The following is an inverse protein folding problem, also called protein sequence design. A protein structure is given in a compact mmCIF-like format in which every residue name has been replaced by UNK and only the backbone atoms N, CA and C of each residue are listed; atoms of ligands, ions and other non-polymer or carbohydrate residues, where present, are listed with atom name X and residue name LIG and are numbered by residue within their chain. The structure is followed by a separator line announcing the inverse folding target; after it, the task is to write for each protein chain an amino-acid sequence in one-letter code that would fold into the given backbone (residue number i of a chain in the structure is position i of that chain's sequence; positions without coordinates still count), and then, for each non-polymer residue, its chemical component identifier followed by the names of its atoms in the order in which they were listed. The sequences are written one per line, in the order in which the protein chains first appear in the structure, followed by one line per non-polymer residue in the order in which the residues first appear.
data_IF_724936400060
#
_entry.id   IF_724936400060
#
_cell.length_a   1.000
_cell.length_b   1.000
_cell.length_c   1.000
_cell.angle_alpha   90.00
_cell.angle_beta   90.00
_cell.angle_gamma   90.00
#
_symmetry.space_group_name_H-M   'P 1'
#
loop_
_entity.id
_entity.type
_entity.pdbx_description
1 polymer ?
#
# COMPACT_ATOMS: atom_id res chain seq x y z
N UNK A 1 -5.69 2.49 -87.52
CA UNK A 1 -5.04 2.99 -86.16
C UNK A 1 -6.24 2.98 -84.94
N UNK A 2 -6.61 2.04 -84.44
CA UNK A 2 -7.46 1.97 -83.16
C UNK A 2 -6.53 2.13 -82.50
N UNK A 3 -7.31 3.68 -81.78
CA UNK A 3 -7.00 4.00 -80.60
C UNK A 3 -6.85 3.14 -79.10
N UNK A 4 -5.16 3.35 -78.99
CA UNK A 4 -4.81 2.42 -77.66
C UNK A 4 -4.65 3.54 -76.25
N UNK A 5 -5.17 4.30 -76.38
CA UNK A 5 -5.15 5.12 -74.90
C UNK A 5 -6.11 5.26 -74.11
N UNK A 6 -7.68 3.93 -75.09
CA UNK A 6 -8.58 3.77 -73.51
C UNK A 6 -8.21 2.98 -72.96
N UNK A 7 -7.53 1.73 -73.23
CA UNK A 7 -7.37 0.98 -72.03
C UNK A 7 -6.06 0.84 -70.94
N UNK A 8 -5.19 2.07 -70.90
CA UNK A 8 -4.37 2.61 -70.69
C UNK A 8 -4.83 3.38 -69.53
N UNK A 9 -5.67 4.14 -69.36
CA UNK A 9 -6.52 5.21 -68.12
C UNK A 9 -7.83 3.89 -67.14
N UNK A 10 -8.23 2.66 -67.89
CA UNK A 10 -8.56 1.75 -67.23
C UNK A 10 -7.55 0.84 -66.49
N UNK A 11 -6.71 0.67 -66.25
CA UNK A 11 -5.76 -0.39 -66.06
C UNK A 11 -5.52 0.39 -64.68
N UNK A 12 -4.88 1.74 -65.26
CA UNK A 12 -4.60 2.80 -64.25
C UNK A 12 -5.29 3.13 -62.64
N UNK A 13 -6.64 3.56 -63.07
CA UNK A 13 -7.62 3.66 -62.73
C UNK A 13 -7.84 1.73 -61.74
N UNK A 14 -8.03 0.64 -62.00
CA UNK A 14 -7.96 -0.54 -60.84
C UNK A 14 -6.69 -0.76 -60.45
N UNK A 15 -5.37 0.16 -60.74
CA UNK A 15 -4.50 -0.20 -59.47
C UNK A 15 -4.48 1.01 -58.60
N UNK A 16 -5.25 2.21 -58.75
CA UNK A 16 -5.52 3.20 -57.89
C UNK A 16 -6.40 2.95 -57.47
N UNK A 17 -7.31 1.85 -57.35
CA UNK A 17 -8.99 1.50 -56.70
C UNK A 17 -8.17 0.26 -55.82
N UNK A 18 -6.97 -0.67 -56.03
CA UNK A 18 -6.83 -1.61 -55.40
C UNK A 18 -6.15 -1.16 -54.27
N UNK A 19 -5.22 -0.47 -54.55
CA UNK A 19 -4.32 0.40 -53.44
C UNK A 19 -5.13 1.00 -52.18
N UNK A 20 -6.19 1.69 -52.73
CA UNK A 20 -6.92 1.86 -51.65
C UNK A 20 -7.89 0.91 -51.27
N UNK A 21 -8.18 -0.07 -51.68
CA UNK A 21 -8.97 -0.92 -51.20
C UNK A 21 -7.91 -1.87 -50.12
N UNK A 22 -6.50 -1.98 -50.22
CA UNK A 22 -5.80 -2.85 -49.68
C UNK A 22 -5.38 -1.64 -48.17
N UNK A 23 -5.19 -0.20 -48.79
CA UNK A 23 -4.78 1.02 -47.51
C UNK A 23 -5.81 0.87 -46.39
N UNK A 24 -7.55 0.56 -46.88
CA UNK A 24 -8.66 0.95 -46.31
C UNK A 24 -8.48 -0.64 -45.23
N UNK A 25 -8.46 -1.67 -45.63
CA UNK A 25 -8.57 -2.68 -45.02
C UNK A 25 -7.12 -3.16 -43.87
N UNK A 26 -6.07 -2.08 -44.41
CA UNK A 26 -4.99 -2.30 -43.59
C UNK A 26 -5.58 -1.11 -42.57
N UNK A 27 -5.56 -0.05 -42.51
CA UNK A 27 -6.41 0.77 -41.25
C UNK A 27 -7.41 0.20 -40.66
N UNK A 28 -8.69 -0.09 -41.24
CA UNK A 28 -9.77 -1.11 -40.34
C UNK A 28 -8.80 -2.72 -39.43
N UNK A 29 -7.69 -3.01 -40.22
CA UNK A 29 -7.28 -3.94 -39.23
C UNK A 29 -5.77 -3.06 -38.63
N UNK A 30 -5.42 -1.82 -38.18
CA UNK A 30 -4.89 -1.50 -37.19
C UNK A 30 -5.45 -0.42 -36.21
N UNK A 31 -6.82 -0.35 -36.06
CA UNK A 31 -7.39 -0.04 -35.16
C UNK A 31 -8.24 -1.16 -34.01
N UNK A 32 -7.26 -0.85 -32.92
CA UNK A 32 -7.60 -1.83 -31.70
C UNK A 32 -9.01 -2.05 -31.30
N UNK A 33 -9.32 -3.63 -30.90
CA UNK A 33 -10.69 -3.88 -31.31
C UNK A 33 -11.26 -3.10 -29.21
N UNK A 34 -12.55 -2.82 -29.30
CA UNK A 34 -12.75 -2.55 -27.73
C UNK A 34 -12.72 -3.30 -26.75
N UNK A 35 -12.35 -5.26 -26.64
CA UNK A 35 -12.02 -5.78 -25.98
C UNK A 35 -10.05 -5.75 -26.03
N UNK A 36 -9.98 -5.23 -26.82
CA UNK A 36 -8.19 -5.13 -26.63
C UNK A 36 -8.12 -3.73 -25.85
N UNK A 37 -8.62 -2.82 -25.93
CA UNK A 37 -8.64 -1.40 -25.06
C UNK A 37 -8.98 -1.73 -23.58
N UNK A 38 -9.97 -2.71 -23.48
CA UNK A 38 -10.59 -2.55 -21.84
C UNK A 38 -9.81 -3.49 -21.39
N UNK A 39 -9.04 -4.91 -21.90
CA UNK A 39 -7.68 -5.34 -21.33
C UNK A 39 -6.64 -4.51 -20.95
N UNK A 40 -6.06 -3.85 -22.20
CA UNK A 40 -4.95 -2.92 -22.37
C UNK A 40 -5.41 -2.22 -20.90
N UNK A 41 -6.54 -1.46 -20.62
CA UNK A 41 -6.95 -1.06 -19.26
C UNK A 41 -7.00 -1.55 -18.40
N UNK A 42 -7.23 -2.63 -17.97
CA UNK A 42 -7.46 -3.18 -16.94
C UNK A 42 -5.81 -3.66 -16.36
N UNK A 43 -4.88 -4.07 -17.80
CA UNK A 43 -3.87 -4.60 -16.79
C UNK A 43 -2.76 -3.14 -16.41
N UNK A 44 -3.08 -2.01 -17.03
CA UNK A 44 -2.40 -1.16 -16.65
C UNK A 44 -2.98 -0.84 -15.27
N UNK A 45 -4.06 -0.62 -14.90
CA UNK A 45 -4.19 -1.13 -13.40
C UNK A 45 -4.25 -1.86 -12.89
N UNK A 46 -3.98 -3.36 -13.12
CA UNK A 46 -3.52 -4.40 -12.24
C UNK A 46 -1.84 -3.82 -11.71
N UNK A 47 -1.59 -3.88 -13.24
CA UNK A 47 0.27 -3.56 -12.59
C UNK A 47 0.29 -2.34 -11.64
N UNK A 48 -0.63 -1.09 -11.71
CA UNK A 48 -0.03 -0.07 -10.89
C UNK A 48 -0.45 -0.51 -9.48
N UNK A 49 -1.60 -1.53 -9.43
CA UNK A 49 -1.94 -1.84 -8.02
C UNK A 49 -0.82 -2.61 -7.13
N UNK A 50 -0.08 -3.96 -8.27
CA UNK A 50 1.52 -4.48 -7.89
C UNK A 50 2.47 -3.63 -7.33
N UNK A 51 2.57 -2.46 -8.57
CA UNK A 51 3.60 -1.78 -8.31
C UNK A 51 3.13 -1.02 -6.69
N UNK A 52 2.20 -0.44 -6.46
CA UNK A 52 1.90 0.14 -5.41
C UNK A 52 1.44 -0.14 -4.11
N UNK A 53 1.38 -1.75 -4.15
CA UNK A 53 1.33 -2.46 -2.91
C UNK A 53 2.74 -2.74 -2.55
N UNK A 54 4.12 -2.75 -3.44
CA UNK A 54 5.10 -2.86 -3.34
C UNK A 54 6.02 -1.64 -2.58
N UNK A 55 5.33 -0.32 -3.01
CA UNK A 55 5.60 0.97 -2.21
C UNK A 55 5.43 0.71 -0.91
N UNK A 56 4.35 0.19 -0.72
CA UNK A 56 3.70 -0.09 0.43
C UNK A 56 4.24 -0.87 1.24
N UNK A 57 4.89 -1.94 1.10
CA UNK A 57 5.75 -2.58 2.34
C UNK A 57 7.40 -2.05 1.60
N UNK A 58 7.85 -1.42 1.13
CA UNK A 58 8.96 -0.63 1.51
C UNK A 58 8.78 0.33 1.86
N UNK A 59 7.79 1.32 2.28
CA UNK A 59 7.31 2.12 2.93
C UNK A 59 7.55 1.53 4.77
N UNK A 60 6.79 0.51 4.89
CA UNK A 60 6.40 -0.29 6.25
C UNK A 60 7.51 -0.63 6.76
N UNK A 61 8.87 -1.64 5.40
CA UNK A 61 9.62 -1.71 6.43
C UNK A 61 10.94 -0.91 6.52
N UNK A 62 10.66 0.34 5.99
CA UNK A 62 11.63 1.87 6.30
C UNK A 62 11.14 2.63 7.02
N UNK A 63 10.41 2.33 7.43
CA UNK A 63 9.38 3.15 8.91
C UNK A 63 10.50 4.22 9.31
N UNK A 64 11.54 3.02 10.22
CA UNK A 64 12.21 3.48 11.60
C UNK A 64 13.33 4.87 10.66
N UNK A 65 14.00 4.05 9.20
CA UNK A 65 14.87 5.13 8.75
C UNK A 65 13.81 6.35 7.81
N UNK A 66 13.05 6.14 8.10
CA UNK A 66 11.64 7.35 7.52
C UNK A 66 11.49 8.18 8.32
N UNK A 67 11.20 7.99 9.72
CA UNK A 67 10.94 8.82 10.98
C UNK A 67 12.74 8.87 11.92
N UNK A 68 13.35 8.60 11.74
CA UNK A 68 14.66 8.68 12.09
C UNK A 68 15.13 10.42 12.63
N UNK A 69 14.37 11.27 11.41
CA UNK A 69 15.13 12.61 12.19
C UNK A 69 13.53 13.60 11.55
N UNK A 70 13.77 14.38 12.68
CA UNK A 70 12.53 15.92 12.74
C UNK A 70 11.98 16.50 11.22
N UNK A 71 11.45 17.34 11.24
CA UNK A 71 11.17 18.24 10.27
C UNK A 71 12.32 19.14 9.62
N UNK A 72 13.81 19.33 11.00
CA UNK A 72 14.66 20.29 10.86
C UNK A 72 15.97 19.26 10.47
N UNK A 73 15.36 18.03 10.05
CA UNK A 73 16.98 16.92 10.25
C UNK A 73 17.96 16.55 11.14
N UNK A 74 17.22 17.06 12.52
CA UNK A 74 17.54 16.37 13.81
C UNK A 74 17.06 15.16 14.22
N UNK A 75 17.90 14.10 14.77
CA UNK A 75 17.60 12.89 15.21
C UNK A 75 16.53 13.00 16.21
N UNK A 76 15.68 12.59 16.24
CA UNK A 76 14.78 11.74 17.10
C UNK A 76 15.35 10.77 18.53
N UNK A 77 14.86 11.00 19.74
CA UNK A 77 15.08 9.77 20.70
C UNK A 77 14.75 8.58 20.26
N UNK A 78 15.33 7.65 20.04
CA UNK A 78 14.85 5.91 20.51
C UNK A 78 13.99 5.85 20.52
N UNK A 79 12.80 5.96 21.74
CA UNK A 79 11.85 5.86 22.02
C UNK A 79 10.54 6.68 21.11
N UNK A 80 11.09 7.52 19.92
CA UNK A 80 10.06 8.33 19.40
C UNK A 80 10.74 7.59 17.59
N UNK A 81 11.63 6.93 17.85
CA UNK A 81 11.98 6.22 15.86
C UNK A 81 10.57 4.81 16.31
N UNK A 82 10.07 4.90 15.07
CA UNK A 82 8.71 3.67 15.05
C UNK A 82 9.57 2.41 14.34
N UNK A 83 9.43 1.34 15.07
CA UNK A 83 9.87 0.22 14.70
C UNK A 83 9.23 -0.15 13.21
N UNK A 84 9.83 -0.96 12.21
CA UNK A 84 9.09 -1.44 11.21
C UNK A 84 8.07 -2.24 11.24
N UNK A 85 7.05 -1.56 10.08
CA UNK A 85 5.83 -2.50 9.86
C UNK A 85 4.09 -1.33 9.95
N UNK A 86 4.63 -0.43 9.96
CA UNK A 86 3.88 0.61 9.85
C UNK A 86 3.21 1.04 8.81
N UNK A 87 1.97 1.74 8.16
CA UNK A 87 1.61 2.20 6.83
C UNK A 87 1.26 3.70 7.16
N UNK A 88 1.21 4.33 6.31
CA UNK A 88 0.80 5.76 6.03
C UNK A 88 -0.91 5.91 6.41
N UNK A 89 -1.22 6.83 7.17
CA UNK A 89 -2.84 7.18 7.17
C UNK A 89 -3.38 7.95 5.96
N UNK A 90 -4.78 7.06 5.45
CA UNK A 90 -5.33 7.11 3.97
C UNK A 90 -5.43 9.16 4.08
N UNK A 91 -5.74 8.84 2.72
CA UNK A 91 -6.08 10.63 2.42
C UNK A 91 -7.86 10.78 2.48
N UNK A 92 -8.26 11.09 3.30
CA UNK A 92 -9.68 11.85 3.89
C UNK A 92 -10.30 12.49 3.04
N UNK A 93 -9.29 13.52 3.02
CA UNK A 93 -10.05 14.84 2.03
C UNK A 93 -9.52 15.06 0.46
N UNK A 94 -9.39 14.12 -0.14
CA UNK A 94 -8.72 14.29 -1.15
C UNK A 94 -7.60 15.53 -1.77
N UNK A 95 -6.87 15.71 -0.71
CA UNK A 95 -5.72 16.65 -1.09
C UNK A 95 -4.35 16.04 -1.17
N UNK A 96 -4.23 14.71 -1.38
CA UNK A 96 -3.14 13.85 -1.69
C UNK A 96 -2.08 13.65 -0.38
N UNK A 97 -2.74 14.36 0.56
CA UNK A 97 -1.57 14.22 1.74
C UNK A 97 -2.53 13.04 3.00
N UNK A 98 -1.77 12.53 3.78
CA UNK A 98 -1.67 11.76 4.85
C UNK A 98 -2.57 12.15 5.32
N UNK A 99 -3.69 12.11 5.75
CA UNK A 99 -4.99 12.58 7.05
C UNK A 99 -4.38 12.52 8.27
N UNK A 100 -3.61 12.88 9.17
CA UNK A 100 -2.92 12.20 10.81
C UNK A 100 -3.85 13.23 11.40
N UNK A 101 -3.99 12.51 12.65
CA UNK A 101 -4.25 11.23 13.25
C UNK A 101 -4.78 10.14 12.73
N UNK A 102 -4.89 9.14 12.37
CA UNK A 102 -6.18 7.81 11.92
C UNK A 102 -6.28 6.83 12.58
N UNK A 103 -7.40 6.48 12.53
CA UNK A 103 -8.03 5.30 13.48
C UNK A 103 -8.13 5.13 14.67
N UNK A 104 -8.11 6.58 15.01
CA UNK A 104 -8.58 7.12 16.83
C UNK A 104 -9.67 6.37 16.77
N UNK A 105 -9.99 5.93 17.73
CA UNK A 105 -11.51 5.30 18.16
C UNK A 105 -12.11 3.65 17.00
N UNK A 106 -11.53 3.85 15.86
CA UNK A 106 -12.02 2.88 14.56
C UNK A 106 -10.75 1.73 14.52
N UNK A 107 -11.52 0.48 14.52
CA UNK A 107 -10.70 -0.53 13.76
C UNK A 107 -9.93 -0.53 12.64
N UNK A 108 -10.40 -0.02 11.66
CA UNK A 108 -10.08 0.37 10.17
C UNK A 108 -9.60 1.32 9.91
N UNK A 109 -8.91 2.37 9.26
CA UNK A 109 -8.97 3.64 8.68
C UNK A 109 -8.73 3.34 7.02
N UNK A 110 -9.80 4.09 6.51
CA UNK A 110 -10.19 3.95 5.10
C UNK A 110 -10.14 5.15 4.71
N UNK A 111 -9.71 5.44 2.95
CA UNK A 111 -9.52 6.91 2.70
C UNK A 111 -8.92 6.13 0.89
N UNK A 112 -8.48 7.61 0.41
CA UNK A 112 -7.37 7.52 -0.87
C UNK A 112 -6.29 6.72 -0.67
N UNK A 113 -5.41 6.71 -1.01
CA UNK A 113 -3.85 6.77 -1.13
C UNK A 113 -3.59 7.75 -0.92
N UNK A 114 -2.57 8.38 0.15
CA UNK A 114 -1.73 9.26 0.20
C UNK A 114 -0.54 9.90 -1.05
N UNK A 115 -0.38 10.43 -2.03
CA UNK A 115 0.46 11.01 -3.10
C UNK A 115 1.82 11.19 -1.89
N UNK A 116 1.88 12.25 -0.72
CA UNK A 116 3.04 12.42 -0.05
C UNK A 116 2.61 12.55 1.45
N UNK A 117 3.62 12.56 2.40
CA UNK A 117 3.68 12.84 3.72
C UNK A 117 4.25 14.09 3.93
N UNK A 118 3.43 14.79 4.66
CA UNK A 118 3.59 16.39 5.09
C UNK A 118 5.52 16.61 4.83
N UNK A 119 5.72 15.58 6.12
CA UNK A 119 7.10 15.82 6.40
C UNK A 119 8.46 14.87 5.95
N UNK A 120 7.96 14.00 4.62
CA UNK A 120 8.71 12.73 4.75
C UNK A 120 8.59 12.36 2.58
N UNK A 121 9.88 12.66 1.64
CA UNK A 121 9.79 12.53 0.70
C UNK A 121 9.71 11.41 0.10
N UNK A 122 7.75 10.77 0.05
CA UNK A 122 7.38 9.42 -0.08
C UNK A 122 7.10 9.78 -1.49
N UNK A 123 6.65 8.43 -2.60
CA UNK A 123 6.10 8.70 -3.51
C UNK A 123 5.01 7.10 -4.13
N UNK A 124 3.82 7.03 -3.39
CA UNK A 124 2.80 6.14 -3.78
C UNK A 124 2.51 5.86 -5.31
N UNK A 125 2.90 6.97 -5.93
CA UNK A 125 2.06 6.53 -7.72
C UNK A 125 3.13 6.83 -8.22
N UNK A 126 3.19 6.24 -9.53
CA UNK A 126 4.43 6.58 -10.35
C UNK A 126 4.24 7.92 -11.00
N UNK A 127 5.14 8.33 -11.44
CA UNK A 127 5.37 9.77 -12.01
C UNK A 127 4.13 10.23 -13.41
N UNK A 128 3.27 9.07 -13.83
CA UNK A 128 2.26 9.49 -14.64
C UNK A 128 0.68 9.82 -14.18
N UNK A 129 0.31 10.34 -13.90
CA UNK A 129 -0.91 11.04 -13.60
C UNK A 129 -2.10 9.71 -14.11
N UNK A 130 -2.42 8.76 -12.96
CA UNK A 130 -3.39 7.93 -13.44
C UNK A 130 -4.52 7.85 -13.87
N UNK A 131 -5.51 7.71 -14.93
CA UNK A 131 -6.67 7.75 -14.76
C UNK A 131 -7.87 7.65 -14.06
N UNK A 132 -6.85 6.46 -13.20
CA UNK A 132 -7.97 6.53 -11.76
C UNK A 132 -7.54 6.97 -10.32
N UNK A 133 -8.05 6.61 -9.55
CA UNK A 133 -7.36 6.91 -7.83
C UNK A 133 -7.52 5.98 -7.09
N UNK A 134 -6.43 5.72 -6.33
CA UNK A 134 -5.87 4.32 -5.27
C UNK A 134 -7.01 4.82 -4.11
N UNK A 135 -7.58 3.60 -3.73
CA UNK A 135 -8.04 3.35 -2.34
C UNK A 135 -6.91 3.01 -1.42
N UNK A 136 -7.50 2.89 -0.16
CA UNK A 136 -6.19 2.60 1.22
C UNK A 136 -7.25 2.21 2.12
N UNK A 137 -7.85 1.09 2.43
CA UNK A 137 -8.09 0.29 3.96
C UNK A 137 -6.59 -0.35 4.38
N UNK A 138 -7.12 0.13 5.86
CA UNK A 138 -5.71 -0.37 6.83
C UNK A 138 -6.41 -0.52 7.96
N UNK A 139 -5.99 -1.65 8.36
CA UNK A 139 -6.39 -1.88 10.28
C UNK A 139 -5.30 -0.74 10.81
N UNK A 140 -6.27 -0.24 11.79
CA UNK A 140 -5.56 0.94 12.68
C UNK A 140 -4.47 1.03 13.73
N UNK A 141 -4.13 -0.63 14.08
CA UNK A 141 -2.89 -0.48 14.47
C UNK A 141 -1.79 -0.57 13.66
N UNK A 142 -1.85 -0.90 12.50
CA UNK A 142 -0.85 -0.86 11.27
C UNK A 142 -0.48 0.71 11.16
N UNK A 143 -0.98 1.74 11.31
CA UNK A 143 -0.95 2.85 10.89
C UNK A 143 0.02 3.70 11.89
N UNK A 144 0.72 4.53 11.11
CA UNK A 144 2.14 5.26 12.05
C UNK A 144 1.17 6.55 12.68
N UNK A 145 0.28 7.18 12.21
CA UNK A 145 -0.74 7.48 13.15
C UNK A 145 -1.85 7.77 13.82
N UNK A 146 -1.92 6.34 14.86
CA UNK A 146 -2.82 6.41 15.99
C UNK A 146 -2.49 6.64 16.52
N UNK A 147 -3.89 7.64 17.25
CA UNK A 147 -3.55 8.16 18.47
C UNK A 147 -4.22 7.29 19.96
N UNK A 148 -4.61 5.69 19.51
CA UNK A 148 -5.20 4.96 20.57
C UNK A 148 -3.81 3.87 21.12
N UNK A 149 -2.89 3.95 19.78
CA UNK A 149 -1.81 3.09 19.91
C UNK A 149 -0.72 3.96 19.96
N UNK A 150 -0.50 5.23 19.17
CA UNK A 150 0.61 5.98 19.11
C UNK A 150 0.80 7.66 19.61
N UNK A 151 0.34 7.71 21.21
CA UNK A 151 0.01 8.78 22.02
C UNK A 151 1.20 9.93 22.15
N UNK A 152 0.41 10.88 21.36
CA UNK A 152 0.75 12.32 22.35
C UNK A 152 1.19 12.18 23.72
N UNK A 153 1.31 12.85 25.22
CA UNK A 153 2.27 13.89 24.62
C UNK A 153 3.89 13.44 24.22
N UNK A 154 4.11 11.68 24.47
CA UNK A 154 5.16 11.33 24.10
C UNK A 154 5.27 10.62 22.79
N UNK A 155 4.67 11.08 21.88
CA UNK A 155 4.84 10.00 20.65
C UNK A 155 5.70 8.56 20.27
N UNK A 156 5.36 7.77 21.35
CA UNK A 156 5.98 6.45 21.53
C UNK A 156 4.90 5.87 20.58
N UNK A 157 5.82 4.68 19.59
CA UNK A 157 4.69 4.20 18.69
C UNK A 157 4.33 2.52 19.67
N UNK A 158 3.44 2.44 19.66
CA UNK A 158 3.08 0.40 19.88
C UNK A 158 3.65 -0.49 18.76
N UNK A 159 4.48 -1.07 19.30
CA UNK A 159 5.12 -2.22 18.49
C UNK A 159 4.67 -3.07 17.77
N UNK A 160 4.65 -3.17 16.83
CA UNK A 160 4.15 -4.59 16.52
C UNK A 160 4.99 -6.07 16.49
N UNK A 161 4.20 -6.94 17.18
CA UNK A 161 4.76 -8.08 17.12
C UNK A 161 4.54 -8.86 15.76
N UNK A 162 5.87 -9.38 15.52
CA UNK A 162 5.88 -10.30 14.42
C UNK A 162 5.60 -11.23 13.81
N UNK A 163 5.69 -12.26 15.81
CA UNK A 163 5.65 -13.59 16.01
C UNK A 163 4.22 -13.66 16.01
N UNK A 164 3.86 -12.52 17.06
CA UNK A 164 1.84 -12.80 17.37
C UNK A 164 2.00 -11.74 16.86
N UNK A 165 1.55 -11.15 15.90
CA UNK A 165 0.95 -9.45 15.43
C UNK A 165 -0.95 -9.78 15.90
N UNK A 166 -0.88 -8.70 16.89
CA UNK A 166 -2.36 -9.12 16.99
C UNK A 166 -3.71 -9.07 16.09
N UNK A 167 -4.55 -10.03 16.12
CA UNK A 167 -5.51 -10.39 14.82
C UNK A 167 -5.42 -9.37 13.96
N UNK A 168 -5.33 -9.22 12.07
CA UNK A 168 -5.60 -8.41 11.50
C UNK A 168 -6.96 -8.31 11.63
N UNK A 169 -8.08 -7.23 11.67
CA UNK A 169 -9.29 -7.07 11.28
C UNK A 169 -9.69 -6.66 10.36
N UNK A 170 -9.16 -6.53 9.46
CA UNK A 170 -9.29 -6.87 8.13
C UNK A 170 -9.19 -7.55 6.95
N UNK A 171 -10.34 -8.45 6.43
CA UNK A 171 -10.17 -9.42 5.56
C UNK A 171 -10.12 -9.55 4.38
N UNK A 172 -9.75 -10.19 3.56
CA UNK A 172 -9.60 -9.82 1.86
C UNK A 172 -10.60 -10.55 1.35
N UNK A 173 -10.81 -10.84 0.04
CA UNK A 173 -12.12 -11.62 -0.94
C UNK A 173 -12.19 -13.11 0.21
N UNK A 174 -11.74 -13.43 0.02
CA UNK A 174 -10.97 -15.18 0.47
C UNK A 174 -11.15 -15.34 1.96
N UNK A 175 -11.16 -14.17 2.78
CA UNK A 175 -11.79 -14.32 4.11
C UNK A 175 -10.41 -13.97 4.97
N UNK A 176 -9.31 -13.61 4.48
CA UNK A 176 -7.71 -13.87 4.98
C UNK A 176 -7.48 -12.89 5.63
N UNK A 177 -7.28 -12.92 6.84
CA UNK A 177 -6.59 -11.47 7.60
C UNK A 177 -5.68 -10.46 7.17
N UNK A 178 -5.93 -9.73 6.71
CA UNK A 178 -4.84 -8.55 5.71
C UNK A 178 -4.92 -7.01 6.86
N UNK A 179 -3.71 -6.45 6.49
CA UNK A 179 -3.62 -5.64 7.22
C UNK A 179 -3.53 -4.32 6.37
N UNK A 180 -3.73 -4.22 5.37
CA UNK A 180 -4.15 -3.29 4.46
C UNK A 180 -4.88 -4.23 3.00
N UNK A 181 -5.60 -3.16 2.52
CA UNK A 181 -6.55 -3.60 1.32
C UNK A 181 -5.98 -2.48 0.55
N UNK A 182 -5.63 -2.60 -0.86
CA UNK A 182 -5.47 -1.16 -1.83
C UNK A 182 -6.44 -1.98 -2.92
N UNK A 183 -7.18 -0.88 -3.06
CA UNK A 183 -8.20 -1.35 -4.69
C UNK A 183 -7.89 0.06 -5.13
N UNK A 184 -8.84 0.04 -6.65
CA UNK A 184 -9.13 0.87 -7.67
C UNK A 184 -10.20 1.61 -7.13
N UNK A 185 -10.53 3.16 -7.21
CA UNK A 185 -11.41 4.04 -7.25
C UNK A 185 -11.58 4.51 -8.60
N UNK A 186 -12.54 4.07 -9.28
CA UNK A 186 -12.67 4.50 -10.72
C UNK A 186 -13.20 6.09 -10.77
N UNK A 187 -12.75 6.70 -12.04
CA UNK A 187 -12.55 7.96 -12.43
C UNK A 187 -13.45 8.90 -12.35
N UNK A 188 -14.86 8.44 -12.34
CA UNK A 188 -16.29 9.18 -12.22
C UNK A 188 -16.77 9.53 -11.13
N UNK A 189 -16.20 8.55 -10.06
CA UNK A 189 -17.10 7.93 -8.64
C UNK A 189 -16.64 8.94 -7.80
N UNK A 190 -17.77 9.52 -6.95
CA UNK A 190 -17.10 9.64 -5.69
C UNK A 190 -17.13 8.92 -4.66
N UNK A 191 -16.16 8.53 -3.88
CA UNK A 191 -15.53 8.03 -3.11
C UNK A 191 -15.99 8.56 -1.64
N UNK A 192 -17.33 7.79 -0.96
CA UNK A 192 -17.82 8.12 0.65
C UNK A 192 -17.21 7.55 1.35
N UNK A 193 -16.42 7.99 2.02
CA UNK A 193 -15.59 7.00 3.21
C UNK A 193 -16.10 6.35 4.24
N UNK A 194 -17.02 7.26 4.31
CA UNK A 194 -18.17 6.90 5.36
C UNK A 194 -18.85 5.37 5.47
N UNK A 195 -19.33 5.04 4.14
CA UNK A 195 -20.42 3.90 3.71
C UNK A 195 -19.07 3.13 3.77
N UNK A 196 -18.24 2.91 2.83
CA UNK A 196 -17.15 1.71 2.41
C UNK A 196 -16.04 2.05 4.23
N UNK A 197 -16.31 2.41 5.00
CA UNK A 197 -15.72 2.05 6.27
C UNK A 197 -15.95 1.09 6.60
N UNK A 198 -17.78 1.05 7.14
CA UNK A 198 -18.69 0.19 7.70
C UNK A 198 -19.08 -1.50 6.54
N UNK A 199 -18.91 -1.09 5.55
CA UNK A 199 -18.64 -1.92 4.49
C UNK A 199 -17.31 -2.89 4.97
N UNK A 200 -16.08 -2.57 4.80
CA UNK A 200 -15.04 -3.22 5.31
C UNK A 200 -14.53 -4.18 6.62
N UNK A 201 -15.16 -3.59 7.28
CA UNK A 201 -15.34 -4.13 8.74
C UNK A 201 -16.48 -5.41 8.83
N UNK A 202 -17.26 -5.58 7.64
CA UNK A 202 -18.07 -6.51 7.68
C UNK A 202 -17.14 -8.26 7.42
N UNK A 203 -17.68 -9.20 7.67
CA UNK A 203 -17.14 -10.44 7.04
C UNK A 203 -17.53 -10.57 5.27
N UNK A 204 -16.47 -11.30 4.79
CA UNK A 204 -16.94 -11.34 3.53
C UNK A 204 -17.88 -11.64 2.85
N UNK A 205 -18.63 -12.12 3.55
CA UNK A 205 -20.02 -12.77 3.20
C UNK A 205 -21.64 -11.81 3.31
N UNK A 206 -21.03 -10.94 4.03
CA UNK A 206 -22.22 -9.60 4.85
C UNK A 206 -22.39 -8.52 3.19
N UNK A 207 -23.88 -8.34 3.42
CA UNK A 207 -23.94 -7.66 1.66
C UNK A 207 -23.31 -6.73 1.73
N UNK A 208 -22.91 -5.87 2.78
CA UNK A 208 -22.12 -4.55 2.89
C UNK A 208 -20.62 -4.39 1.87
N UNK A 209 -20.34 -5.80 2.62
CA UNK A 209 -18.93 -6.23 2.26
C UNK A 209 -18.91 -6.67 0.58
N UNK A 210 -19.85 -7.13 0.07
CA UNK A 210 -20.24 -7.73 -0.76
C UNK A 210 -19.82 -6.38 -2.05
N UNK A 211 -21.50 -5.57 -1.32
CA UNK A 211 -21.37 -4.40 -2.28
C UNK A 211 -19.96 -3.82 -2.37
N UNK A 212 -18.91 -3.65 -1.52
CA UNK A 212 -17.70 -3.18 -1.36
C UNK A 212 -17.05 -4.12 -2.18
N UNK A 213 -17.50 -5.41 -2.72
CA UNK A 213 -16.33 -6.09 -3.56
C UNK A 213 -16.89 -6.03 -5.08
N UNK A 214 -17.81 -5.98 -5.13
CA UNK A 214 -18.56 -6.24 -6.55
C UNK A 214 -18.07 -4.00 -7.00
N UNK A 215 -18.34 -3.19 -5.99
CA UNK A 215 -17.83 -1.83 -6.52
C UNK A 215 -16.43 -1.86 -6.50
N UNK A 216 -15.00 -2.42 -5.78
CA UNK A 216 -14.37 -2.69 -6.28
C UNK A 216 -13.58 -3.79 -6.24
N UNK A 217 -13.83 -4.56 -7.58
CA UNK A 217 -13.30 -5.96 -7.60
C UNK A 217 -12.15 -5.99 -8.01
N UNK A 218 -11.35 -5.13 -8.56
CA UNK A 218 -9.91 -5.23 -8.98
C UNK A 218 -9.15 -4.73 -7.26
N UNK A 219 -8.75 -5.59 -6.10
CA UNK A 219 -8.28 -5.19 -5.26
C UNK A 219 -7.35 -6.06 -5.22
N UNK A 220 -5.90 -5.59 -4.03
CA UNK A 220 -4.82 -5.97 -3.79
C UNK A 220 -4.54 -6.22 -1.60
N UNK A 221 -4.95 -7.45 -1.54
CA UNK A 221 -4.52 -7.22 0.12
C UNK A 221 -2.99 -8.16 0.40
N UNK A 222 -2.40 -6.46 1.10
CA UNK A 222 -0.95 -7.04 1.65
C UNK A 222 -1.88 -8.02 3.19
N UNK A 223 -1.40 -8.85 2.73
CA UNK A 223 -2.16 -10.26 4.27
C UNK A 223 -1.31 -10.38 5.14
N UNK A 224 -1.60 -10.65 6.40
CA UNK A 224 -1.17 -10.66 7.48
C UNK A 224 0.33 -11.44 7.82
N UNK A 225 0.07 -12.63 6.87
CA UNK A 225 1.52 -13.50 7.04
C UNK A 225 2.04 -12.64 5.88
N UNK A 226 2.34 -12.18 4.73
CA UNK A 226 3.11 -11.25 4.01
C UNK A 226 3.63 -10.87 5.14
N UNK A 227 3.14 -9.60 5.60
CA UNK A 227 3.27 -8.46 6.45
C UNK A 227 4.75 -9.22 7.31
N UNK A 228 3.72 -10.14 8.13
CA UNK A 228 5.10 -11.16 9.28
C UNK A 228 6.55 -11.37 8.13
N UNK A 229 6.27 -12.22 7.19
CA UNK A 229 7.53 -12.51 6.74
C UNK A 229 8.07 -11.70 6.22
N UNK A 230 8.12 -10.86 6.25
CA UNK A 230 8.38 -9.46 5.19
C UNK A 230 9.04 -8.49 6.31
N UNK A 231 8.25 -8.70 8.25
CA UNK A 231 8.94 -7.90 9.30
C UNK A 231 9.63 -8.60 9.73
N UNK A 232 9.70 -10.02 9.54
CA UNK A 232 10.77 -11.18 10.15
C UNK A 232 12.11 -11.00 9.09
N UNK A 233 12.36 -11.12 7.84
CA UNK A 233 13.13 -10.76 6.87
C UNK A 233 14.35 -9.72 7.42
N UNK A 234 13.24 -8.65 7.35
CA UNK A 234 13.73 -7.20 8.02
C UNK A 234 14.31 -7.06 8.98
N UNK A 235 13.95 -7.91 9.43
CA UNK A 235 14.84 -7.88 11.10
C UNK A 235 15.66 -8.23 11.46
N UNK A 236 15.75 -9.74 10.73
CA UNK A 236 16.65 -10.46 10.79
C UNK A 236 18.12 -9.78 9.83
N UNK A 237 17.65 -9.22 8.71
CA UNK A 237 18.75 -8.72 8.36
C UNK A 237 19.74 -7.64 9.23
N UNK A 238 19.20 -6.53 9.94
CA UNK A 238 19.51 -5.79 10.86
C UNK A 238 19.93 -6.06 11.98
N UNK A 239 19.57 -7.68 12.55
CA UNK A 239 19.51 -8.06 13.95
C UNK A 239 21.24 -7.65 14.42
N UNK A 240 22.00 -7.95 13.68
CA UNK A 240 23.22 -8.34 14.27
C UNK A 240 23.91 -6.77 14.29
N UNK A 241 23.71 -6.12 13.65
CA UNK A 241 23.90 -4.97 13.76
C UNK A 241 23.35 -3.83 14.74
N UNK A 242 21.99 -4.18 15.11
CA UNK A 242 20.96 -3.95 16.48
C UNK A 242 21.81 -4.49 17.26
N UNK A 243 21.78 -5.47 17.93
CA UNK A 243 22.81 -6.11 18.95
C UNK A 243 23.70 -5.72 19.07
N UNK A 244 24.45 -4.76 18.32
CA UNK A 244 25.95 -3.92 18.62
C UNK A 244 25.74 -2.86 19.03
N UNK A 245 24.44 -2.27 19.03
CA UNK A 245 24.37 -0.89 18.80
C UNK A 245 25.00 0.03 20.39
N UNK A 246 25.18 0.75 20.83
CA UNK A 246 25.47 1.26 22.11
C UNK A 246 24.16 1.58 22.52
N UNK A 247 23.89 1.50 24.02
CA UNK A 247 22.52 1.67 24.61
C UNK A 247 21.90 3.34 24.64
N UNK A 248 22.88 4.25 24.33
CA UNK A 248 22.56 5.45 24.33
C UNK A 248 22.34 5.94 22.73
N UNK A 249 22.43 5.39 21.50
CA UNK A 249 22.00 5.50 20.34
C UNK A 249 21.13 5.49 20.44
N UNK A 250 20.30 6.57 19.59
CA UNK A 250 18.98 6.10 19.22
C UNK A 250 18.90 5.20 18.12
N UNK A 251 17.78 4.35 18.33
CA UNK A 251 17.63 3.16 18.07
C UNK A 251 16.11 2.29 18.14
N UNK A 252 15.44 2.01 17.15
CA UNK A 252 13.79 1.08 17.20
C UNK A 252 13.89 -0.13 18.38
N UNK A 253 15.03 -0.42 18.00
CA UNK A 253 15.45 -2.19 18.66
C UNK A 253 15.69 -1.72 20.27
N UNK A 254 15.47 -2.72 20.98
CA UNK A 254 15.96 -3.03 22.26
C UNK A 254 16.32 -4.47 22.45
N UNK A 255 17.17 -4.68 23.49
CA UNK A 255 17.50 -6.11 23.61
C UNK A 255 17.30 -6.87 24.50
N UNK A 256 16.41 -6.08 26.01
CA UNK A 256 16.15 -6.63 26.63
C UNK A 256 14.83 -6.64 27.04
N UNK A 257 14.05 -7.98 26.38
CA UNK A 257 12.69 -8.57 26.95
C UNK A 257 12.32 -9.73 26.61
N UNK A 258 13.51 -10.68 27.46
CA UNK A 258 13.35 -12.28 27.36
C UNK A 258 12.76 -12.12 28.46
N UNK A 259 11.87 -12.62 29.27
CA UNK A 259 11.59 -13.43 30.50
C UNK A 259 12.14 -14.76 30.91
N UNK A 260 12.57 -15.49 30.21
CA UNK A 260 13.14 -16.66 30.58
C UNK A 260 14.21 -16.54 30.51
N UNK A 261 15.25 -15.50 30.05
CA UNK A 261 16.76 -15.57 29.93
C UNK A 261 17.23 -14.07 30.75
N UNK A 262 17.61 -13.69 31.97
CA UNK A 262 17.78 -12.43 32.10
C UNK A 262 19.42 -12.44 32.38
N UNK A 263 19.77 -11.65 32.10
CA UNK A 263 21.43 -11.17 31.67
C UNK A 263 21.83 -9.95 32.61
N UNK A 264 22.51 -9.37 33.35
CA UNK A 264 22.82 -8.41 33.91
C UNK A 264 22.96 -7.02 33.74
N UNK A 265 22.65 -7.13 32.35
CA UNK A 265 22.26 -6.03 31.42
C UNK A 265 20.52 -5.80 31.54
N UNK A 266 20.13 -6.83 31.59
CA UNK A 266 18.61 -7.04 31.10
C UNK A 266 17.44 -7.51 32.28
N UNK A 267 17.54 -6.80 33.23
CA UNK A 267 16.53 -7.16 34.33
C UNK A 267 14.53 -7.58 34.35
N UNK A 268 14.46 -8.58 34.72
CA UNK A 268 13.19 -9.67 34.35
C UNK A 268 12.29 -8.60 34.95
N UNK A 269 11.06 -7.97 34.12
CA UNK A 269 9.90 -7.47 34.26
C UNK A 269 9.02 -7.75 34.06
N UNK A 270 7.72 -8.86 34.85
CA UNK A 270 6.07 -9.05 33.90
C UNK A 270 5.63 -7.80 34.69
N UNK A 271 4.43 -7.18 34.02
CA UNK A 271 3.43 -8.59 33.57
C UNK A 271 3.53 -8.56 31.87
N UNK A 272 2.57 -9.86 31.60
CA UNK A 272 2.06 -10.30 30.19
C UNK A 272 1.56 -8.63 29.57
N UNK A 273 1.55 -8.48 27.98
CA UNK A 273 1.93 -7.19 27.31
C UNK A 273 0.58 -6.75 26.57
N UNK A 274 -0.39 -6.32 27.22
CA UNK A 274 -1.44 -5.48 26.64
C UNK A 274 -0.79 -4.66 25.30
N UNK A 275 -1.67 -4.22 24.39
CA UNK A 275 -1.47 -3.52 23.30
C UNK A 275 -0.86 -2.36 23.38
N UNK A 276 0.51 -1.84 22.87
CA UNK A 276 1.42 -1.05 23.11
C UNK A 276 3.17 -1.37 24.22
N UNK A 277 3.49 -2.41 23.35
CA UNK A 277 4.43 -3.87 24.07
C UNK A 277 5.63 -4.10 23.26
N UNK A 278 6.51 -3.08 23.65
CA UNK A 278 8.11 -2.97 23.22
C UNK A 278 8.76 -4.22 22.15
N UNK A 279 8.29 -3.91 21.08
CA UNK A 279 9.92 -4.79 20.01
C UNK A 279 10.93 -5.31 21.37
N UNK A 280 10.90 -6.17 21.68
CA UNK A 280 12.37 -6.98 21.46
C UNK A 280 12.52 -8.34 21.33
N UNK A 281 13.13 -8.49 19.83
CA UNK A 281 14.04 -9.20 19.20
C UNK A 281 13.56 -10.47 18.77
N UNK A 282 13.53 -10.64 17.72
CA UNK A 282 14.11 -12.22 17.09
C UNK A 282 15.45 -12.45 18.17
N UNK A 283 15.80 -12.98 18.36
CA UNK A 283 17.04 -13.23 18.95
C UNK A 283 18.45 -12.71 18.45
N UNK A 284 19.02 -11.88 19.49
CA UNK A 284 20.86 -12.27 19.64
C UNK A 284 20.21 -13.20 20.45
#
# INVERSE_FOLDING_TARGET
MIKTHSQQGLILSLIVFWLFLISLILLLNLRPTTAQLTWQAQNKQIVHLAWTREQLWQFSQQTPQLYATDTNGRFYDANRIPSPGYFPCPDTNNNGQSNAPCGQGQAIAIGRLPKNIATRSINFTPYHIPEFSLGYAVDSRYVIQNSDYHNPPIQRFAPLNVIYPGEAGLQNLQGQPSVALLFIIPADEDFNQEIWHQAVQQSPQHPDRQAFNDRFPLQQALTLEQWQDRMQSQVASFSATLCELAPDQPHWFNACTNPQQPTPNCPNQQPANPTGSDWRALLC
#
